data_IF_572901040212
#
_entry.id   IF_572901040212
#
_cell.length_a   1.000
_cell.length_b   1.000
_cell.length_c   1.000
_cell.angle_alpha   90.00
_cell.angle_beta   90.00
_cell.angle_gamma   90.00
#
_symmetry.space_group_name_H-M   'P 1'
#
loop_
_entity.id
_entity.type
_entity.pdbx_description
1 polymer ?
#
# COMPACT_ATOMS: atom_id res chain seq x y z
N UNK A 1 -41.69 38.32 -27.66
CA UNK A 1 -41.48 38.84 -26.53
C UNK A 1 -41.47 38.09 -25.19
N UNK A 2 -41.73 36.85 -25.07
CA UNK A 2 -42.50 36.43 -24.10
C UNK A 2 -41.18 34.98 -23.79
N UNK A 3 -40.79 34.84 -25.21
CA UNK A 3 -40.04 33.52 -25.26
C UNK A 3 -38.78 33.46 -24.55
N UNK A 4 -38.34 34.61 -24.38
CA UNK A 4 -37.08 35.04 -23.54
C UNK A 4 -37.44 34.00 -22.13
N UNK A 5 -38.13 33.73 -21.48
CA UNK A 5 -37.95 33.21 -19.70
C UNK A 5 -38.00 32.15 -19.61
N UNK A 6 -38.79 31.87 -20.77
CA UNK A 6 -39.08 29.99 -20.82
C UNK A 6 -37.92 29.32 -20.72
N UNK A 7 -36.63 29.93 -21.17
CA UNK A 7 -35.17 29.26 -20.95
C UNK A 7 -34.79 28.78 -19.93
N UNK A 8 -35.06 29.65 -18.94
CA UNK A 8 -33.70 29.65 -17.79
C UNK A 8 -34.65 28.76 -16.87
N UNK A 9 -35.99 28.89 -16.50
CA UNK A 9 -36.97 28.30 -15.19
C UNK A 9 -36.42 26.67 -14.95
N UNK A 10 -36.12 26.09 -16.47
CA UNK A 10 -35.70 24.41 -16.40
C UNK A 10 -34.47 24.06 -16.31
N UNK A 11 -33.61 24.91 -16.05
CA UNK A 11 -32.27 24.91 -16.14
C UNK A 11 -31.97 24.74 -14.43
N UNK A 12 -32.06 24.29 -13.45
CA UNK A 12 -31.86 24.03 -12.07
C UNK A 12 -31.45 22.47 -12.21
N UNK A 13 -30.50 23.16 -12.05
CA UNK A 13 -29.39 21.44 -11.46
C UNK A 13 -30.14 21.28 -9.92
N UNK A 14 -30.71 19.85 -9.95
CA UNK A 14 -31.37 19.51 -8.57
C UNK A 14 -29.82 18.59 -8.65
N UNK A 15 -29.22 19.78 -7.61
CA UNK A 15 -28.17 18.54 -6.60
C UNK A 15 -28.69 17.97 -5.51
N UNK A 16 -28.93 16.91 -5.65
CA UNK A 16 -29.64 15.88 -4.29
C UNK A 16 -27.89 15.90 -3.58
N UNK A 17 -27.46 16.29 -2.68
CA UNK A 17 -26.49 15.97 -1.68
C UNK A 17 -26.94 15.24 -0.86
N UNK A 18 -27.81 14.57 -0.44
CA UNK A 18 -28.31 13.92 0.28
C UNK A 18 -28.06 12.44 0.35
N UNK A 19 -28.09 11.87 -0.97
CA UNK A 19 -27.21 10.84 -1.95
C UNK A 19 -26.35 10.39 -2.17
N UNK A 20 -25.17 9.67 -1.27
CA UNK A 20 -23.86 9.29 -2.13
C UNK A 20 -23.89 8.83 -2.84
N UNK A 21 -23.35 9.08 -4.10
CA UNK A 21 -23.25 8.04 -5.25
C UNK A 21 -22.78 6.24 -5.25
N UNK A 22 -23.45 5.80 -5.42
CA UNK A 22 -22.78 4.50 -5.36
C UNK A 22 -22.49 4.11 -6.30
N UNK A 23 -20.76 4.20 -6.26
CA UNK A 23 -19.56 3.91 -6.80
C UNK A 23 -18.87 2.77 -6.86
N UNK A 24 -19.35 1.58 -7.49
CA UNK A 24 -19.09 0.30 -7.70
C UNK A 24 -17.63 0.70 -8.61
N UNK A 25 -16.23 0.24 -8.17
CA UNK A 25 -15.01 0.58 -9.01
C UNK A 25 -14.71 -1.36 -9.02
N UNK A 26 -14.33 -2.09 -10.28
CA UNK A 26 -14.32 -3.07 -10.46
C UNK A 26 -12.93 -3.30 -9.51
N UNK A 27 -12.53 -4.44 -9.26
CA UNK A 27 -11.51 -5.07 -8.16
C UNK A 27 -10.62 -5.81 -9.65
N UNK A 28 -9.52 -5.52 -9.34
CA UNK A 28 -8.42 -6.24 -10.66
C UNK A 28 -7.37 -7.19 -9.60
N UNK A 29 -6.80 -7.94 -9.93
CA UNK A 29 -5.51 -8.79 -9.40
C UNK A 29 -4.33 -8.74 -9.96
N UNK A 30 -3.16 -8.20 -9.48
CA UNK A 30 -2.33 -8.20 -10.36
C UNK A 30 -0.95 -9.65 -9.48
N UNK A 31 -0.42 -10.12 -10.51
CA UNK A 31 0.68 -10.33 -10.51
C UNK A 31 2.30 -9.54 -9.88
N UNK A 32 2.18 -9.96 -8.65
CA UNK A 32 3.64 -9.33 -8.39
C UNK A 32 4.47 -10.21 -8.19
N UNK A 33 4.62 -11.40 -8.40
CA UNK A 33 5.77 -12.18 -8.66
C UNK A 33 7.13 -11.33 -8.71
N UNK A 34 8.16 -12.17 -8.07
CA UNK A 34 9.34 -11.57 -8.03
C UNK A 34 10.23 -12.44 -7.17
N UNK A 35 11.40 -12.58 -7.95
CA UNK A 35 12.71 -13.44 -7.65
C UNK A 35 14.04 -12.83 -6.99
N UNK A 36 14.28 -13.18 -5.65
CA UNK A 36 15.54 -12.42 -4.88
C UNK A 36 16.39 -13.05 -4.96
N UNK A 37 18.05 -13.01 -4.92
CA UNK A 37 19.06 -13.74 -5.31
C UNK A 37 20.06 -13.08 -3.91
N UNK A 38 20.29 -13.59 -3.07
CA UNK A 38 21.26 -12.73 -2.15
C UNK A 38 22.51 -14.00 -1.54
N UNK A 39 23.57 -13.45 -1.17
CA UNK A 39 24.03 -13.83 0.00
C UNK A 39 24.66 -13.06 1.17
N UNK A 40 24.43 -13.80 2.28
CA UNK A 40 24.00 -13.74 3.39
C UNK A 40 24.76 -14.01 4.69
N UNK A 41 25.49 -14.06 6.07
CA UNK A 41 26.02 -14.54 6.91
C UNK A 41 25.00 -14.86 7.84
N UNK A 42 25.43 -15.68 8.90
CA UNK A 42 24.80 -16.08 9.94
C UNK A 42 24.30 -14.85 10.95
N UNK A 43 23.03 -14.62 11.50
CA UNK A 43 22.89 -14.41 12.51
C UNK A 43 21.98 -12.53 12.18
N UNK A 44 22.17 -12.50 11.02
CA UNK A 44 21.36 -10.86 10.29
C UNK A 44 20.17 -11.16 9.72
N UNK A 45 19.09 -10.18 10.04
CA UNK A 45 17.67 -10.40 9.60
C UNK A 45 17.98 -9.60 8.53
N UNK A 46 17.97 -10.31 7.13
CA UNK A 46 17.83 -9.81 6.23
C UNK A 46 16.97 -9.35 4.80
N UNK A 47 16.24 -8.08 4.96
CA UNK A 47 14.97 -8.10 4.16
C UNK A 47 14.74 -8.51 2.92
N UNK A 48 13.96 -9.00 2.66
CA UNK A 48 13.73 -10.18 1.49
C UNK A 48 12.76 -9.19 0.72
N UNK A 49 11.46 -8.37 1.65
CA UNK A 49 10.59 -8.02 0.52
C UNK A 49 9.86 -6.85 1.78
N UNK A 50 9.59 -5.87 0.45
CA UNK A 50 8.64 -4.41 1.14
C UNK A 50 8.11 -4.24 0.10
N UNK A 51 6.63 -4.24 0.20
CA UNK A 51 5.73 -3.95 -0.45
C UNK A 51 4.73 -3.05 0.57
N UNK A 52 4.02 -2.01 -0.49
CA UNK A 52 3.07 -1.12 -0.20
C UNK A 52 1.89 -1.62 -0.39
N UNK A 53 0.87 -1.80 0.62
CA UNK A 53 -0.66 -2.57 0.60
C UNK A 53 -1.71 -1.07 1.05
N UNK A 54 -2.54 -1.19 0.38
CA UNK A 54 -3.63 -0.31 0.66
C UNK A 54 -4.81 -0.63 1.25
N UNK A 55 -5.37 0.26 1.92
CA UNK A 55 -6.88 0.09 2.31
C UNK A 55 -7.93 -1.10 1.18
N UNK A 56 -7.86 -2.10 2.20
CA UNK A 56 -8.89 -2.71 1.06
C UNK A 56 -8.10 -3.73 0.59
N UNK A 57 -6.81 -3.62 -0.32
CA UNK A 57 -6.35 -4.80 -0.32
C UNK A 57 -6.04 -5.72 0.34
N UNK A 58 -6.47 -6.99 -0.84
CA UNK A 58 -5.93 -8.46 -0.14
C UNK A 58 -4.93 -9.45 -0.61
N UNK A 59 -3.63 -9.40 -0.18
CA UNK A 59 -2.73 -10.13 -0.18
C UNK A 59 -2.32 -11.63 0.20
N UNK A 60 -2.38 -12.12 -1.34
CA UNK A 60 -1.77 -13.56 -0.89
C UNK A 60 -0.20 -13.82 -1.62
N UNK A 61 0.34 -14.18 -0.35
CA UNK A 61 1.70 -14.69 -0.78
C UNK A 61 1.97 -15.97 0.05
N UNK A 62 3.02 -16.10 -1.48
CA UNK A 62 3.67 -17.70 -1.09
C UNK A 62 5.02 -17.19 -1.42
N UNK A 63 5.72 -17.90 -0.65
CA UNK A 63 7.26 -18.15 -0.70
C UNK A 63 7.79 -18.97 -0.66
N UNK A 64 8.91 -19.53 -1.71
CA UNK A 64 9.60 -20.74 -2.12
C UNK A 64 11.27 -20.16 -2.20
N UNK A 65 11.71 -20.97 -1.15
CA UNK A 65 13.14 -20.81 -0.86
C UNK A 65 14.02 -21.66 -1.03
N UNK A 66 14.80 -21.48 -1.64
CA UNK A 66 16.41 -22.30 -1.80
C UNK A 66 17.30 -21.67 -0.92
N UNK A 67 18.10 -22.35 -0.51
CA UNK A 67 19.09 -22.21 0.64
C UNK A 67 20.40 -23.13 0.22
N UNK A 68 21.52 -22.33 0.00
CA UNK A 68 22.73 -23.31 -0.39
C UNK A 68 23.94 -22.93 0.82
N UNK A 69 24.48 -23.54 1.31
CA UNK A 69 25.87 -23.13 2.66
C UNK A 69 27.24 -23.17 1.52
N UNK A 70 27.95 -22.13 1.54
CA UNK A 70 29.45 -21.99 1.24
C UNK A 70 29.97 -23.01 1.80
N UNK A 71 31.25 -23.53 1.27
CA UNK A 71 31.81 -24.90 2.34
C UNK A 71 32.79 -24.35 2.76
N UNK A 72 32.36 -24.78 4.12
CA UNK A 72 33.33 -24.33 5.65
C UNK A 72 34.45 -24.84 5.91
N UNK A 73 35.26 -23.55 6.77
CA UNK A 73 36.39 -24.48 6.62
C UNK A 73 36.25 -25.42 8.13
N UNK A 74 35.52 -25.99 8.55
CA UNK A 74 35.05 -27.04 9.43
C UNK A 74 33.69 -27.30 9.30
N UNK A 75 33.48 -28.50 9.52
CA UNK A 75 32.07 -29.03 9.10
C UNK A 75 31.10 -28.78 9.76
N UNK A 76 30.10 -28.58 9.66
CA UNK A 76 28.86 -28.16 10.54
C UNK A 76 28.08 -29.33 10.67
N UNK A 77 28.12 -30.22 11.87
CA UNK A 77 27.01 -31.14 12.41
C UNK A 77 25.89 -31.17 12.72
N UNK A 78 25.34 -29.89 12.24
CA UNK A 78 23.93 -29.70 13.04
C UNK A 78 23.31 -29.17 11.67
N UNK A 79 21.78 -29.36 11.86
CA UNK A 79 20.67 -29.02 11.60
C UNK A 79 20.99 -27.39 11.05
N UNK A 80 20.76 -26.50 10.25
CA UNK A 80 20.17 -25.25 9.98
C UNK A 80 19.29 -24.82 10.07
N UNK A 81 18.73 -23.86 10.58
CA UNK A 81 17.14 -23.58 10.26
C UNK A 81 17.07 -21.55 9.38
N UNK A 82 15.94 -21.83 8.70
CA UNK A 82 15.79 -20.31 8.24
C UNK A 82 14.32 -19.85 8.23
N UNK A 83 14.22 -18.78 9.25
CA UNK A 83 13.25 -18.67 9.47
C UNK A 83 12.99 -17.16 8.71
N UNK A 84 11.45 -17.50 8.51
CA UNK A 84 11.00 -16.03 8.04
C UNK A 84 9.93 -15.61 9.09
N UNK A 85 9.78 -14.02 8.70
CA UNK A 85 9.13 -13.26 10.16
C UNK A 85 8.81 -12.21 8.95
N UNK A 86 7.26 -11.90 8.29
CA UNK A 86 6.45 -11.32 8.16
C UNK A 86 5.58 -10.31 9.25
N UNK A 87 5.96 -8.82 8.70
CA UNK A 87 5.63 -7.67 9.74
C UNK A 87 4.91 -6.67 9.08
N UNK A 88 3.65 -6.49 9.25
CA UNK A 88 2.37 -5.24 8.92
C UNK A 88 3.21 -4.34 10.00
N UNK A 89 3.40 -2.95 9.27
CA UNK A 89 4.30 -1.79 9.35
C UNK A 89 2.93 -0.87 9.14
N UNK A 90 2.18 -0.25 9.82
CA UNK A 90 1.90 1.27 9.54
C UNK A 90 2.36 2.57 9.15
N UNK A 91 2.50 2.66 8.21
CA UNK A 91 3.36 4.18 7.82
C UNK A 91 2.96 5.22 8.93
N UNK A 92 1.92 5.53 9.44
CA UNK A 92 1.76 6.39 11.12
C UNK A 92 3.19 5.94 11.53
N UNK A 93 3.24 5.03 11.87
CA UNK A 93 4.00 4.22 13.07
C UNK A 93 5.66 5.06 12.77
N UNK A 94 5.97 4.89 11.32
CA UNK A 94 7.43 4.93 11.03
C UNK A 94 7.81 6.44 10.29
N UNK A 95 6.75 6.68 9.83
CA UNK A 95 6.64 8.71 9.42
C UNK A 95 5.70 9.19 10.31
N UNK A 96 6.23 10.04 11.14
CA UNK A 96 5.40 11.11 11.53
C UNK A 96 4.57 12.20 10.66
N UNK A 97 4.91 12.51 9.69
CA UNK A 97 4.30 13.34 9.21
C UNK A 97 3.53 12.49 7.70
N UNK A 98 3.11 11.80 8.09
CA UNK A 98 2.54 10.69 7.02
C UNK A 98 0.73 11.18 6.71
N UNK A 99 0.20 11.42 7.79
CA UNK A 99 -0.99 12.30 8.11
C UNK A 99 -1.07 13.48 7.38
N UNK A 100 -0.14 14.20 7.36
CA UNK A 100 0.14 15.71 6.52
C UNK A 100 0.16 15.37 5.29
N UNK A 101 1.43 14.10 5.07
CA UNK A 101 1.45 14.05 3.38
C UNK A 101 -0.55 13.63 2.83
N UNK A 102 -0.82 13.04 3.62
CA UNK A 102 -1.91 12.70 2.96
C UNK A 102 -3.34 13.52 2.58
N UNK A 103 -3.43 14.46 3.49
CA UNK A 103 -4.54 15.32 3.40
C UNK A 103 -4.40 16.85 4.36
N UNK A 104 -3.41 16.79 5.45
CA UNK A 104 -3.70 18.28 6.42
C UNK A 104 -3.15 19.26 6.19
N UNK A 105 -1.52 19.32 5.04
CA UNK A 105 -0.86 20.06 4.43
C UNK A 105 -1.85 21.28 3.88
N UNK A 106 -3.29 20.97 3.23
CA UNK A 106 -3.49 21.86 3.05
C UNK A 106 -4.70 22.94 4.02
N UNK A 107 -4.50 22.56 4.99
CA UNK A 107 -5.68 23.04 6.00
C UNK A 107 -4.56 24.03 6.69
N UNK A 108 -3.39 23.83 7.32
CA UNK A 108 -2.47 24.58 7.95
C UNK A 108 -1.96 26.20 7.12
N UNK A 109 -1.93 25.72 5.81
CA UNK A 109 -1.65 26.96 4.80
C UNK A 109 -2.69 27.70 4.78
N UNK A 110 -4.18 27.60 5.26
CA UNK A 110 -5.11 28.60 5.41
C UNK A 110 -5.09 29.31 7.06
N UNK A 111 -4.76 29.04 8.07
CA UNK A 111 -4.70 29.71 9.05
C UNK A 111 -3.51 30.30 9.94
N UNK A 112 -2.42 30.49 8.70
CA UNK A 112 -1.23 31.20 8.71
C UNK A 112 -1.33 32.65 7.95
N UNK A 113 -2.69 32.62 7.25
CA UNK A 113 -3.07 34.25 6.97
C UNK A 113 -3.52 35.21 7.47
#
# INVERSE_FOLDING_TARGET
MIGTQMGLGNRHAQHAFSQVPDVRTARSKFNRSFAIKDTFDFDYLIPIIVDEILPGDTVNLNVKSFARLATQTVPVLDNMYLDYFFFFVPNRLVWSNWEKFNAEDYIQKQETK
#
